data_IF_153257645416
#
_entry.id   IF_153257645416
#
_cell.length_a   1.000
_cell.length_b   1.000
_cell.length_c   1.000
_cell.angle_alpha   90.00
_cell.angle_beta   90.00
_cell.angle_gamma   90.00
#
_symmetry.space_group_name_H-M   'P 1'
#
loop_
_entity.id
_entity.type
_entity.pdbx_description
1 polymer ?
#
# COMPACT_ATOMS: atom_id res chain seq x y z
N UNK A 1 19.82 -13.78 2.45
CA UNK A 1 19.29 -13.10 1.78
C UNK A 1 18.55 -12.45 0.68
N UNK A 2 18.27 -13.33 0.19
CA UNK A 2 17.84 -13.11 -1.27
C UNK A 2 16.34 -12.70 -1.64
N UNK A 3 15.85 -14.02 -0.35
CA UNK A 3 14.05 -14.46 -1.22
C UNK A 3 13.04 -12.91 -0.86
N UNK A 4 13.62 -12.35 -0.08
CA UNK A 4 12.93 -10.41 0.23
C UNK A 4 12.15 -9.47 -1.01
N UNK A 5 13.20 -9.67 -1.97
CA UNK A 5 13.85 -8.36 -2.58
C UNK A 5 12.38 -9.19 -3.94
N UNK A 6 12.04 -10.14 -3.90
CA UNK A 6 11.29 -11.08 -4.99
C UNK A 6 9.63 -10.65 -4.47
N UNK A 7 9.30 -10.70 -3.37
CA UNK A 7 7.77 -10.44 -2.91
C UNK A 7 7.63 -9.07 -3.10
N UNK A 8 7.97 -7.99 -2.41
CA UNK A 8 7.97 -6.17 -2.93
C UNK A 8 8.13 -6.14 -4.12
N UNK A 9 8.90 -6.34 -4.92
CA UNK A 9 8.95 -6.47 -6.37
C UNK A 9 7.75 -7.10 -7.25
N UNK A 10 7.31 -8.25 -6.91
CA UNK A 10 6.03 -8.75 -7.34
C UNK A 10 5.00 -8.05 -6.92
N UNK A 11 4.86 -8.18 -5.83
CA UNK A 11 3.61 -6.66 -5.11
C UNK A 11 3.38 -5.51 -6.35
N UNK A 12 4.61 -4.71 -6.33
CA UNK A 12 4.78 -3.55 -7.47
C UNK A 12 4.67 -3.92 -8.75
N UNK A 13 5.33 -5.13 -8.98
CA UNK A 13 4.70 -5.46 -10.71
C UNK A 13 2.89 -5.59 -10.78
N UNK A 14 2.25 -6.42 -9.92
CA UNK A 14 0.74 -6.24 -9.83
C UNK A 14 0.04 -5.55 -10.24
N UNK A 15 0.56 -4.13 -9.14
CA UNK A 15 0.16 -3.18 -8.77
C UNK A 15 -0.13 -2.33 -10.22
N UNK A 16 1.67 -2.21 -10.36
CA UNK A 16 1.99 -1.63 -11.47
C UNK A 16 0.79 -1.68 -12.75
N UNK A 17 0.20 -2.41 -13.25
CA UNK A 17 0.01 -3.49 -14.05
C UNK A 17 -1.59 -2.83 -14.18
N UNK A 18 -2.50 -3.00 -12.94
CA UNK A 18 -3.56 -2.84 -12.35
C UNK A 18 -3.81 -1.19 -12.04
N UNK A 19 -2.77 -0.52 -11.06
CA UNK A 19 -3.45 0.78 -11.05
C UNK A 19 -2.42 1.52 -11.60
N UNK A 20 -3.30 3.03 -11.40
CA UNK A 20 -2.16 3.95 -12.58
C UNK A 20 -2.46 4.86 -11.24
N UNK A 21 -2.25 4.85 -9.95
CA UNK A 21 -2.25 6.20 -8.89
C UNK A 21 -2.38 5.63 -7.07
N UNK A 22 -1.61 4.94 -7.37
CA UNK A 22 -1.13 4.16 -6.21
C UNK A 22 -0.81 4.99 -5.28
N UNK A 23 -1.46 4.65 -3.73
CA UNK A 23 -0.93 5.52 -2.73
C UNK A 23 -0.02 4.45 -1.42
N UNK A 24 0.87 4.14 -1.09
CA UNK A 24 1.66 3.61 -0.22
C UNK A 24 1.82 3.73 1.04
N UNK A 25 1.44 3.26 2.31
CA UNK A 25 1.24 3.82 3.61
C UNK A 25 1.54 2.75 4.30
N UNK A 26 2.75 3.29 5.03
CA UNK A 26 3.56 2.93 6.00
C UNK A 26 5.00 2.16 5.58
N UNK A 27 5.69 3.62 4.09
CA UNK A 27 6.68 3.01 3.34
C UNK A 27 8.01 2.62 3.82
N UNK A 28 8.13 3.01 5.43
CA UNK A 28 8.99 2.77 6.30
C UNK A 28 10.57 2.70 5.46
N UNK A 29 11.66 1.85 5.32
CA UNK A 29 12.78 1.46 5.13
C UNK A 29 12.74 0.45 3.59
N UNK A 30 11.80 0.15 3.39
CA UNK A 30 11.66 -0.97 2.30
C UNK A 30 11.18 -0.02 1.10
N UNK A 31 11.24 0.67 0.73
CA UNK A 31 10.95 1.03 -0.87
C UNK A 31 10.95 0.11 -2.05
N UNK A 32 10.95 -0.99 -2.00
CA UNK A 32 11.08 -1.67 -3.43
C UNK A 32 10.14 -1.95 -4.36
N UNK A 33 8.72 -2.04 -3.63
CA UNK A 33 7.45 -2.08 -4.30
C UNK A 33 7.21 -0.70 -4.63
N UNK A 34 7.27 0.45 -3.67
CA UNK A 34 6.85 1.44 -4.60
C UNK A 34 7.98 2.09 -5.33
N UNK A 35 9.06 1.63 -5.52
CA UNK A 35 10.35 1.62 -6.74
C UNK A 35 9.82 1.12 -8.00
N UNK A 36 9.38 -0.02 -7.84
CA UNK A 36 8.63 -0.60 -8.83
C UNK A 36 7.44 0.08 -9.77
N UNK A 37 6.38 0.73 -9.10
CA UNK A 37 5.16 1.20 -9.35
C UNK A 37 5.46 2.45 -9.99
N UNK A 38 6.37 2.87 -9.32
CA UNK A 38 7.23 4.62 -10.05
C UNK A 38 7.80 4.50 -10.78
N UNK A 39 8.42 3.60 -11.36
CA UNK A 39 9.13 3.35 -12.14
C UNK A 39 8.10 2.66 -13.63
N UNK A 40 6.91 2.41 -13.38
CA UNK A 40 5.60 2.21 -14.15
C UNK A 40 5.21 3.64 -14.34
N UNK A 41 5.27 4.62 -13.36
CA UNK A 41 4.26 5.55 -13.42
C UNK A 41 3.21 5.58 -12.83
N UNK A 42 2.97 4.49 -12.18
CA UNK A 42 1.70 4.21 -11.22
C UNK A 42 1.40 4.94 -9.87
N UNK A 43 2.75 5.24 -9.27
CA UNK A 43 2.48 5.90 -7.78
C UNK A 43 2.55 7.33 -7.80
N UNK A 44 1.74 7.44 -6.92
CA UNK A 44 1.32 8.80 -6.72
C UNK A 44 2.31 9.75 -5.39
N UNK A 45 2.35 8.59 -4.68
CA UNK A 45 2.86 8.78 -3.33
C UNK A 45 3.41 8.13 -2.30
N UNK A 46 3.81 8.27 -1.50
CA UNK A 46 4.49 7.56 -0.12
C UNK A 46 4.10 8.28 0.82
N UNK A 47 2.81 7.66 1.87
CA UNK A 47 3.59 8.37 3.70
C UNK A 47 3.91 6.81 4.34
N UNK A 48 4.20 8.09 5.57
CA UNK A 48 4.63 7.10 6.98
C UNK A 48 4.65 8.08 7.98
N UNK A 49 3.92 8.16 9.92
CA UNK A 49 4.23 8.43 10.26
C UNK A 49 5.37 8.96 11.06
N UNK A 50 6.23 8.48 10.54
CA UNK A 50 7.57 9.02 10.61
C UNK A 50 8.36 10.05 9.77
N UNK A 51 8.93 11.62 10.07
CA UNK A 51 9.23 12.52 10.02
C UNK A 51 10.51 12.21 9.23
N UNK A 52 10.86 12.34 7.97
CA UNK A 52 12.39 12.45 7.60
C UNK A 52 12.80 11.43 6.74
N UNK A 53 11.89 10.16 6.60
CA UNK A 53 11.95 8.98 5.38
C UNK A 53 12.21 9.63 4.52
N UNK A 54 13.31 9.30 3.61
CA UNK A 54 13.83 9.93 2.09
C UNK A 54 13.98 8.67 1.53
N UNK A 55 13.36 8.90 0.53
CA UNK A 55 14.22 7.31 -0.65
C UNK A 55 14.14 8.43 -2.08
N UNK A 56 15.21 8.12 -2.38
CA UNK A 56 15.10 8.39 -3.93
C UNK A 56 14.39 8.12 -4.76
N UNK A 57 13.94 9.32 -5.55
CA UNK A 57 12.65 9.21 -6.64
C UNK A 57 11.44 8.82 -6.26
N UNK A 58 11.28 8.87 -4.87
CA UNK A 58 9.80 8.64 -4.19
C UNK A 58 9.84 9.92 -3.84
N UNK A 59 8.32 10.33 -4.34
CA UNK A 59 7.21 11.67 -3.07
C UNK A 59 7.06 10.78 -1.60
N UNK A 60 7.62 10.95 -0.50
CA UNK A 60 7.42 10.44 0.35
C UNK A 60 6.78 11.60 1.48
N UNK A 61 5.67 11.60 2.81
CA UNK A 61 4.99 12.91 2.78
C UNK A 61 4.92 12.14 4.40
N UNK A 62 5.21 13.21 5.45
CA UNK A 62 4.63 12.50 6.68
C UNK A 62 3.16 12.30 7.06
N UNK A 63 2.78 11.25 7.84
CA UNK A 63 0.82 11.35 7.51
C UNK A 63 0.57 10.17 8.49
N UNK A 64 0.08 10.55 9.31
CA UNK A 64 -1.02 9.93 10.46
C UNK A 64 -1.67 8.84 9.97
N UNK A 65 -1.64 7.53 10.00
CA UNK A 65 -2.86 6.76 9.46
C UNK A 65 -4.33 6.67 10.14
N UNK A 66 -3.93 7.40 11.39
CA UNK A 66 -5.19 7.06 12.36
C UNK A 66 -5.90 8.69 12.18
N UNK A 67 -5.01 8.98 12.21
CA UNK A 67 -5.65 10.84 11.55
C UNK A 67 -5.44 10.83 10.08
N UNK A 68 -6.11 10.48 9.40
CA UNK A 68 -5.07 11.01 7.99
C UNK A 68 -5.35 11.90 6.84
N UNK A 69 -4.37 12.80 6.47
CA UNK A 69 -5.03 14.42 5.95
C UNK A 69 -5.64 13.70 4.70
N UNK A 70 -7.00 13.68 4.55
CA UNK A 70 -7.67 13.08 3.46
C UNK A 70 -6.75 13.72 1.56
N UNK A 71 -6.65 15.00 1.75
CA UNK A 71 -5.91 15.75 0.56
C UNK A 71 -5.07 14.77 0.08
N UNK A 72 -4.08 14.25 0.68
CA UNK A 72 -3.22 13.15 0.35
C UNK A 72 -3.15 12.10 -0.89
N UNK A 73 -4.85 11.78 -0.18
CA UNK A 73 -5.00 9.81 -1.06
C UNK A 73 -6.33 10.68 -2.07
N UNK A 74 -6.68 11.61 -2.28
CA UNK A 74 -7.64 12.41 -3.06
C UNK A 74 -7.62 12.10 -4.57
N UNK A 75 -7.97 11.17 -5.25
CA UNK A 75 -8.30 10.40 -6.78
C UNK A 75 -6.99 9.43 -6.49
N UNK A 76 -7.00 8.67 -5.53
CA UNK A 76 -5.62 7.43 -5.66
C UNK A 76 -6.91 6.32 -5.66
N UNK A 77 -6.52 5.81 -6.58
CA UNK A 77 -7.23 4.54 -7.74
C UNK A 77 -6.97 3.27 -6.88
N UNK A 78 -5.83 2.95 -5.90
CA UNK A 78 -5.30 1.91 -4.84
C UNK A 78 -4.63 3.00 -3.68
N UNK A 79 -4.59 2.16 -2.38
CA UNK A 79 -4.56 2.51 -1.35
C UNK A 79 -3.78 0.93 -1.07
N UNK A 80 -2.28 0.93 -0.91
CA UNK A 80 -1.71 -0.27 0.25
C UNK A 80 -0.77 -0.54 0.72
N UNK A 81 -0.57 -1.38 1.31
CA UNK A 81 0.31 -1.26 2.52
C UNK A 81 1.16 -2.36 2.67
N UNK A 82 2.36 -2.67 3.03
CA UNK A 82 3.67 -3.57 2.97
C UNK A 82 3.92 -3.98 4.59
N UNK A 83 3.10 -5.05 4.71
CA UNK A 83 3.20 -5.46 6.36
C UNK A 83 3.12 -4.51 7.08
N UNK A 84 1.50 -3.56 6.97
CA UNK A 84 1.38 -2.66 8.51
C UNK A 84 1.43 -4.02 9.89
N UNK A 85 1.27 -2.89 10.93
CA UNK A 85 1.00 -3.69 12.18
C UNK A 85 -0.86 -3.92 11.51
N UNK A 86 -1.18 -4.96 12.53
CA UNK A 86 -2.62 -5.82 12.36
C UNK A 86 -3.63 -4.12 12.79
N UNK A 87 -3.44 -3.53 13.85
CA UNK A 87 -3.91 -2.33 14.54
C UNK A 87 -4.02 -1.10 13.53
N UNK A 88 -3.31 -0.91 12.33
CA UNK A 88 -4.23 0.12 11.18
C UNK A 88 -4.84 -0.66 10.42
N UNK A 89 -5.34 -1.60 9.78
CA UNK A 89 -6.04 -2.15 8.73
C UNK A 89 -6.85 -1.46 9.07
N UNK A 90 -8.17 -1.54 10.04
CA UNK A 90 -9.20 -1.08 10.38
C UNK A 90 -9.25 0.60 10.00
N UNK A 91 -8.23 1.76 10.05
CA UNK A 91 -7.97 2.48 9.84
C UNK A 91 -7.61 3.12 8.32
N UNK A 92 -6.60 1.95 8.23
CA UNK A 92 -6.63 1.37 6.17
C UNK A 92 -8.04 1.12 5.50
N UNK A 93 -8.62 0.55 5.94
CA UNK A 93 -10.28 0.51 5.55
C UNK A 93 -10.86 1.63 5.44
N UNK A 94 -11.14 2.12 6.94
CA UNK A 94 -12.05 3.48 6.80
C UNK A 94 -10.94 4.81 5.50
N UNK A 95 -10.08 4.71 5.81
CA UNK A 95 -9.48 5.55 4.63
C UNK A 95 -9.80 5.53 3.07
N UNK A 96 -9.13 4.40 2.55
CA UNK A 96 -9.91 3.60 1.34
C UNK A 96 -11.48 3.93 0.85
N UNK A 97 -12.33 3.29 1.93
CA UNK A 97 -14.07 3.76 1.88
C UNK A 97 -14.32 5.37 1.48
N UNK A 98 -13.27 6.22 2.07
CA UNK A 98 -13.74 7.57 2.68
C UNK A 98 -13.09 8.16 0.87
N UNK A 99 -12.11 7.69 0.40
CA UNK A 99 -11.53 8.16 -0.73
C UNK A 99 -12.24 7.04 -2.46
N UNK A 100 -12.69 6.70 -1.95
CA UNK A 100 -13.41 5.09 -2.96
C UNK A 100 -12.53 5.03 -3.61
N UNK A 101 -11.53 4.46 -3.06
CA UNK A 101 -10.10 3.67 -3.99
C UNK A 101 -9.89 1.94 -3.54
N UNK A 102 -9.62 0.98 -4.29
CA UNK A 102 -8.79 -0.01 -3.83
C UNK A 102 -8.02 -0.42 -2.64
N UNK A 103 -8.12 -1.21 -1.74
CA UNK A 103 -7.37 -1.36 -0.41
C UNK A 103 -6.32 -2.65 -0.62
N UNK A 104 -5.49 -3.01 -1.27
CA UNK A 104 -4.82 -4.58 -0.20
C UNK A 104 -3.46 -4.21 0.34
N UNK A 105 -3.28 -5.20 1.19
CA UNK A 105 -2.55 -5.28 2.09
C UNK A 105 -1.84 -6.58 2.46
N UNK A 106 -0.40 -6.42 2.14
CA UNK A 106 0.63 -7.86 1.96
C UNK A 106 0.89 -7.75 3.65
N UNK A 107 0.37 -9.48 4.23
CA UNK A 107 0.60 -9.47 5.96
C UNK A 107 1.71 -10.09 6.19
N UNK A 108 2.46 -10.23 7.04
CA UNK A 108 4.02 -10.66 7.61
C UNK A 108 2.89 -11.87 8.40
N UNK A 109 3.44 -13.08 8.19
CA UNK A 109 2.66 -14.54 8.48
C UNK A 109 1.63 -14.40 8.88
N UNK A 110 0.86 -14.86 10.16
CA UNK A 110 -0.18 -14.88 10.45
C UNK A 110 -1.34 -13.66 10.95
N UNK A 111 -0.51 -11.83 10.85
CA UNK A 111 -1.29 -11.20 11.63
C UNK A 111 -2.25 -10.27 10.51
N UNK A 112 -3.10 -11.17 10.17
CA UNK A 112 -4.60 -10.87 9.48
C UNK A 112 -5.84 -10.16 10.38
N UNK A 113 -5.99 -9.27 10.02
CA UNK A 113 -7.07 -8.55 10.41
C UNK A 113 -8.46 -9.36 10.00
N UNK A 114 -9.80 -9.24 10.77
CA UNK A 114 -10.78 -9.90 10.64
C UNK A 114 -10.75 -11.30 10.24
N UNK A 115 -11.58 -11.37 8.68
CA UNK A 115 -11.28 -12.40 7.86
C UNK A 115 -10.23 -12.79 7.05
N UNK A 116 -9.45 -11.49 7.26
CA UNK A 116 -8.60 -11.47 5.73
C UNK A 116 -9.33 -10.72 4.59
N UNK A 117 -10.54 -10.40 4.41
CA UNK A 117 -11.12 -9.96 3.21
C UNK A 117 -11.14 -11.06 1.68
N UNK A 118 -11.23 -10.09 0.80
CA UNK A 118 -10.39 -10.80 -0.47
C UNK A 118 -9.22 -11.40 -0.96
N UNK A 119 -8.96 -12.95 -1.23
CA UNK A 119 -7.53 -12.65 -1.88
C UNK A 119 -7.56 -13.11 -3.17
N UNK A 120 -6.19 -12.11 -3.31
CA UNK A 120 -5.56 -11.59 -4.25
C UNK A 120 -4.24 -12.41 -4.46
N UNK A 121 -4.65 -12.84 -5.50
CA UNK A 121 -2.99 -13.86 -5.67
C UNK A 121 -2.45 -13.13 -7.17
N UNK A 122 -1.31 -12.11 -6.18
CA UNK A 122 0.29 -12.13 -6.89
C UNK A 122 1.42 -12.43 -7.15
N UNK A 123 1.29 -13.88 -7.65
CA UNK A 123 2.09 -14.48 -8.29
C UNK A 123 2.57 -15.79 -7.32
N UNK A 124 3.69 -15.62 -6.53
CA UNK A 124 4.21 -16.32 -5.37
C UNK A 124 3.05 -15.84 -4.14
N UNK A 125 3.11 -14.49 -3.83
CA UNK A 125 2.71 -13.91 -3.03
C UNK A 125 0.84 -13.58 -3.24
N UNK A 126 0.64 -13.26 -1.46
CA UNK A 126 -1.25 -13.29 -1.44
C UNK A 126 -1.27 -11.89 -1.15
N UNK A 127 -1.75 -11.19 -1.57
CA UNK A 127 -2.66 -10.42 -0.96
C UNK A 127 -4.21 -9.62 -0.37
N UNK A 128 -4.00 -9.42 0.54
CA UNK A 128 -5.81 -9.21 1.03
C UNK A 128 -5.90 -8.20 0.56
N UNK A 129 -7.37 -8.24 -0.22
CA UNK A 129 -8.15 -6.73 -0.50
C UNK A 129 -9.47 -6.56 0.55
N UNK A 130 -9.01 -5.54 1.28
CA UNK A 130 -10.56 -4.96 2.31
C UNK A 130 -11.28 -4.01 1.69
N UNK A 131 -11.10 -3.73 0.75
CA UNK A 131 -12.05 -3.09 -0.01
C UNK A 131 -12.03 -2.53 -1.35
N UNK A 132 -12.56 -2.29 -1.92
CA UNK A 132 -12.77 -2.47 -3.23
C UNK A 132 -13.84 -0.70 -3.83
N UNK A 133 -13.29 -0.56 -4.83
CA UNK A 133 -13.89 1.09 -4.72
C UNK A 133 -14.81 0.65 -5.52
N UNK A 134 -16.54 1.17 -5.45
CA UNK A 134 -17.55 1.44 -6.16
C UNK A 134 -17.10 2.20 -7.06
N UNK A 135 -18.08 1.46 -8.38
CA UNK A 135 -18.14 2.17 -9.94
C UNK A 135 -19.10 3.50 -9.51
#
# INVERSE_FOLDING_TARGET
>A
MRHYKHIERSIGEYIATRYRRAVEVGIGNNPDAARVIAAAGALARCTDIRSGIRHEGLTVVTDDIFEPDIRLYEGADLIYAVRPGVEMVPSLIALAARVNCDLLVYHLGCEIYGDGGEIVECGPVVLHCYHRRIP
#
